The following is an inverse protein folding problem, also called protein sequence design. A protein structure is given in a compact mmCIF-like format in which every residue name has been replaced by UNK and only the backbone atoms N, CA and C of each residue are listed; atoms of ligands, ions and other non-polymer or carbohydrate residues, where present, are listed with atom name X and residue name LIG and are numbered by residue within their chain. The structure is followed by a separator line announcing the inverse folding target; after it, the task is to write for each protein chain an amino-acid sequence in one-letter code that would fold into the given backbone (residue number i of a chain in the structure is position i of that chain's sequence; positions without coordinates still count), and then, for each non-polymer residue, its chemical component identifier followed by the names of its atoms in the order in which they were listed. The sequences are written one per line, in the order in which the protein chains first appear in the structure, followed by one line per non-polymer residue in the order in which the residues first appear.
data_IF_070304738451
#
_entry.id   IF_070304738451
#
_cell.length_a   1.000
_cell.length_b   1.000
_cell.length_c   1.000
_cell.angle_alpha   90.00
_cell.angle_beta   90.00
_cell.angle_gamma   90.00
#
_symmetry.space_group_name_H-M   'P 1'
#
loop_
_entity.id
_entity.type
_entity.pdbx_description
1 polymer ?
#
# COMPACT_ATOMS: atom_id res chain seq x y z
N UNK A 1 -10.89 -12.07 -12.54
CA UNK A 1 -9.69 -11.90 -12.06
C UNK A 1 -9.56 -11.08 -10.88
N UNK A 2 -8.30 -10.14 -10.29
CA UNK A 2 -7.94 -9.43 -9.11
C UNK A 2 -7.94 -8.03 -10.46
N UNK A 3 -7.09 -8.22 -11.34
CA UNK A 3 -6.89 -7.48 -12.50
C UNK A 3 -8.16 -6.94 -13.32
N UNK A 4 -9.25 -7.94 -13.33
CA UNK A 4 -10.20 -7.19 -14.24
C UNK A 4 -11.12 -6.65 -13.26
N UNK A 5 -11.48 -7.40 -11.62
CA UNK A 5 -12.02 -6.70 -11.10
C UNK A 5 -11.81 -4.99 -10.86
N UNK A 6 -10.60 -4.70 -10.49
CA UNK A 6 -9.45 -3.36 -10.38
C UNK A 6 -9.83 -2.58 -11.73
N UNK A 7 -9.93 -2.74 -13.06
CA UNK A 7 -9.74 -1.77 -13.67
C UNK A 7 -11.86 -1.88 -13.91
N UNK A 8 -12.67 -2.85 -14.08
CA UNK A 8 -14.18 -2.64 -13.36
C UNK A 8 -14.07 -1.33 -12.39
N UNK A 9 -13.37 -1.39 -11.56
CA UNK A 9 -13.38 -0.82 -10.36
C UNK A 9 -13.10 0.64 -10.61
N UNK A 10 -12.30 0.76 -11.32
CA UNK A 10 -11.05 2.28 -12.05
C UNK A 10 -12.16 2.83 -12.94
N UNK A 11 -12.98 1.70 -13.78
CA UNK A 11 -13.89 2.58 -14.68
C UNK A 11 -14.95 3.40 -14.04
N UNK A 12 -15.26 3.05 -13.20
CA UNK A 12 -16.64 3.94 -12.16
C UNK A 12 -16.19 4.81 -11.19
N UNK A 13 -14.92 5.12 -11.31
CA UNK A 13 -15.11 5.99 -10.39
C UNK A 13 -13.98 6.93 -11.28
N UNK A 14 -14.13 8.77 -10.90
CA UNK A 14 -13.55 9.50 -11.28
C UNK A 14 -12.11 9.61 -11.16
N UNK A 15 -11.20 10.13 -11.91
CA UNK A 15 -9.76 9.86 -10.96
C UNK A 15 -9.76 11.10 -9.87
N UNK A 16 -9.46 10.73 -8.68
CA UNK A 16 -8.59 11.17 -7.93
C UNK A 16 -7.75 12.33 -8.51
N UNK A 17 -8.57 13.41 -7.82
CA UNK A 17 -7.50 15.15 -8.02
C UNK A 17 -5.69 14.96 -7.35
N UNK A 18 -6.05 13.87 -6.64
CA UNK A 18 -4.34 14.35 -6.14
C UNK A 18 -3.54 12.92 -6.32
N UNK A 19 -4.02 11.83 -7.05
CA UNK A 19 -3.40 11.37 -7.96
C UNK A 19 -2.19 11.65 -8.57
N UNK A 20 -1.04 11.21 -8.06
CA UNK A 20 0.12 11.53 -8.84
C UNK A 20 0.16 10.95 -10.37
N UNK A 21 -0.44 9.26 -10.57
CA UNK A 21 -0.32 9.31 -11.93
C UNK A 21 -1.67 9.50 -12.76
N UNK A 22 -2.79 10.11 -12.29
CA UNK A 22 -3.96 10.20 -13.06
C UNK A 22 -4.82 8.94 -14.11
N UNK A 23 -4.83 7.84 -12.65
CA UNK A 23 -5.59 6.98 -13.38
C UNK A 23 -4.98 5.70 -13.46
N UNK A 24 -3.60 5.97 -14.07
CA UNK A 24 -2.64 4.51 -13.38
C UNK A 24 -2.69 3.99 -12.42
N UNK A 25 -2.21 5.30 -11.08
CA UNK A 25 -2.13 5.05 -10.13
C UNK A 25 -3.02 4.61 -9.05
N UNK A 26 -4.48 4.69 -9.46
CA UNK A 26 -5.56 4.10 -9.48
C UNK A 26 -5.68 2.39 -9.56
N UNK A 27 -5.19 2.17 -10.69
CA UNK A 27 -5.32 0.94 -11.51
C UNK A 27 -4.76 0.21 -10.41
N UNK A 28 -3.00 0.46 -9.96
CA UNK A 28 -2.13 -0.41 -9.12
C UNK A 28 -2.83 -0.40 -7.69
N UNK A 29 -3.16 0.49 -7.33
CA UNK A 29 -4.13 0.44 -6.04
C UNK A 29 -4.89 -0.31 -6.05
N UNK A 30 -6.58 -0.18 -6.93
CA UNK A 30 -7.57 -1.32 -6.44
C UNK A 30 -6.91 -2.77 -7.16
N UNK A 31 -6.00 -3.12 -7.76
CA UNK A 31 -5.51 -4.37 -7.98
C UNK A 31 -4.92 -5.15 -6.32
N UNK A 32 -4.10 -3.67 -5.86
CA UNK A 32 -3.78 -3.88 -4.34
C UNK A 32 -4.46 -4.23 -3.23
N UNK A 33 -5.63 -4.24 -3.46
CA UNK A 33 -7.33 -3.94 -2.88
C UNK A 33 -7.59 -5.54 -3.23
N UNK A 34 -7.64 -5.96 -3.92
CA UNK A 34 -8.07 -7.25 -4.66
C UNK A 34 -7.40 -8.22 -4.36
N UNK A 35 -5.54 -7.83 -4.06
CA UNK A 35 -5.06 -8.60 -3.76
C UNK A 35 -5.19 -9.26 -2.29
N UNK A 36 -5.19 -7.49 -1.47
CA UNK A 36 -5.46 -7.67 0.10
C UNK A 36 -6.60 -8.52 0.31
N UNK A 37 -7.64 -8.23 -0.35
CA UNK A 37 -9.26 -9.06 0.06
C UNK A 37 -9.05 -10.85 -0.45
N UNK A 38 -8.33 -10.86 -1.28
CA UNK A 38 -7.94 -12.42 -1.35
C UNK A 38 -7.32 -12.76 -0.48
N UNK A 39 -6.27 -12.06 0.37
CA UNK A 39 -5.16 -13.20 1.02
C UNK A 39 -6.15 -12.78 2.69
N UNK A 40 -6.70 -11.45 2.95
CA UNK A 40 -7.74 -11.12 4.21
C UNK A 40 -8.96 -11.62 4.36
N UNK A 41 -9.77 -11.96 3.15
CA UNK A 41 -11.02 -11.94 3.32
C UNK A 41 -11.37 -10.54 3.33
N UNK A 42 -12.90 -10.86 4.08
CA UNK A 42 -13.60 -9.36 4.12
C UNK A 42 -14.26 -8.74 3.16
N UNK A 43 -14.69 -7.40 2.88
CA UNK A 43 -15.05 -6.64 1.88
C UNK A 43 -14.77 -5.23 1.82
N UNK A 44 -14.34 -4.97 0.36
CA UNK A 44 -13.78 -3.80 -0.34
C UNK A 44 -14.73 -3.14 0.19
N UNK A 45 -14.65 -1.55 1.02
CA UNK A 45 -15.03 -0.21 1.30
C UNK A 45 -14.49 0.25 1.05
N UNK A 46 -14.92 1.66 -0.09
CA UNK A 46 -14.05 2.96 -0.46
C UNK A 46 -14.39 4.03 0.38
N UNK A 47 -13.61 4.07 1.22
CA UNK A 47 -13.42 5.33 2.13
C UNK A 47 -12.40 6.07 2.25
N UNK A 48 -12.05 7.24 2.84
CA UNK A 48 -11.00 8.14 3.12
C UNK A 48 -10.21 7.10 3.94
N UNK A 49 -10.65 6.58 5.25
CA UNK A 49 -9.67 5.83 6.03
C UNK A 49 -9.53 4.82 5.84
N UNK A 50 -10.01 3.90 5.26
CA UNK A 50 -9.46 2.54 5.32
C UNK A 50 -10.71 1.89 3.51
N UNK A 51 -9.89 0.76 2.69
CA UNK A 51 -10.23 0.67 1.93
C UNK A 51 -10.70 -1.24 1.86
N UNK A 52 -10.83 -1.82 3.26
CA UNK A 52 -10.72 -3.08 3.57
C UNK A 52 -11.37 -3.48 4.65
N UNK A 53 -12.16 -4.17 4.97
CA UNK A 53 -12.60 -4.48 6.34
C UNK A 53 -13.24 -5.98 6.10
N UNK A 54 -12.28 -6.44 7.54
CA UNK A 54 -12.46 -8.36 7.44
C UNK A 54 -12.74 -8.13 8.98
N UNK A 55 -12.25 -9.77 9.17
CA UNK A 55 -12.33 -10.29 10.53
C UNK A 55 -13.70 -11.49 10.88
N UNK A 56 -14.22 -11.52 11.70
CA UNK A 56 -15.31 -12.61 12.13
C UNK A 56 -16.29 -12.21 13.56
N UNK A 57 -17.09 -12.36 13.84
CA UNK A 57 -18.29 -11.89 14.83
C UNK A 57 -17.56 -12.46 16.41
N UNK A 58 -16.11 -13.23 16.45
CA UNK A 58 -15.42 -13.47 17.71
C UNK A 58 -14.78 -12.59 17.94
N UNK A 59 -13.35 -12.59 17.09
CA UNK A 59 -12.60 -12.32 17.31
C UNK A 59 -12.71 -9.92 16.99
N UNK A 60 -13.90 -9.40 16.50
CA UNK A 60 -13.99 -8.09 16.27
C UNK A 60 -13.96 -8.01 14.73
N UNK A 61 -13.87 -6.87 13.84
CA UNK A 61 -13.87 -6.63 12.81
C UNK A 61 -12.20 -5.55 12.76
N UNK A 62 -11.53 -5.44 11.79
CA UNK A 62 -10.47 -4.81 11.46
C UNK A 62 -10.78 -3.41 10.21
N UNK A 63 -10.22 -2.75 10.30
CA UNK A 63 -10.50 -1.85 9.13
C UNK A 63 -8.90 -1.60 8.72
N UNK A 64 -8.59 -1.97 7.48
CA UNK A 64 -7.52 -1.63 6.28
C UNK A 64 -7.07 -1.04 5.52
N UNK A 65 -6.50 0.15 5.67
CA UNK A 65 -5.63 0.66 4.70
C UNK A 65 -4.71 -0.22 3.58
N UNK A 66 -4.92 -0.35 2.35
CA UNK A 66 -3.88 -1.08 1.51
C UNK A 66 -3.18 0.06 0.33
N UNK A 67 -1.78 -0.21 0.72
CA UNK A 67 -1.05 0.75 0.17
C UNK A 67 -0.18 0.02 -0.51
N UNK A 68 -0.25 0.03 -2.14
CA UNK A 68 -0.04 -0.88 -3.24
C UNK A 68 1.64 0.42 -3.62
N UNK A 69 2.47 -0.89 -4.23
CA UNK A 69 3.76 -0.07 -4.93
C UNK A 69 3.57 -0.63 -6.12
N UNK A 70 3.88 0.17 -7.22
CA UNK A 70 4.56 -0.72 -8.40
C UNK A 70 6.01 -0.82 -8.68
N UNK A 71 6.37 -1.81 -8.95
CA UNK A 71 7.73 -2.20 -9.36
C UNK A 71 7.92 -2.86 -10.32
N UNK A 72 9.10 -2.80 -10.57
CA UNK A 72 9.59 -3.34 -12.04
C UNK A 72 10.66 -4.47 -11.74
N UNK A 73 10.91 -4.80 -10.48
CA UNK A 73 11.26 -6.39 -9.63
C UNK A 73 10.76 -6.88 -8.71
N UNK A 74 10.49 -8.17 -8.50
CA UNK A 74 10.56 -8.69 -7.37
C UNK A 74 11.08 -8.13 -6.09
N UNK A 75 10.08 -7.85 -4.69
CA UNK A 75 10.14 -7.25 -4.09
C UNK A 75 11.28 -7.98 -3.29
N UNK A 76 11.99 -7.71 -2.08
CA UNK A 76 13.02 -8.07 -1.53
C UNK A 76 13.11 -7.70 0.01
N UNK A 77 13.00 -8.58 0.94
CA UNK A 77 12.70 -8.57 2.73
C UNK A 77 13.52 -7.36 3.21
N UNK A 78 14.72 -6.47 2.59
CA UNK A 78 14.98 -5.29 2.69
C UNK A 78 14.57 -4.48 2.26
N UNK A 79 13.14 -4.30 1.40
CA UNK A 79 12.96 -3.11 0.37
C UNK A 79 11.72 -2.60 1.51
N UNK A 80 11.93 -1.51 2.01
CA UNK A 80 10.93 -0.51 2.52
C UNK A 80 9.26 -0.49 1.88
N UNK A 81 8.59 -0.56 2.92
CA UNK A 81 7.37 -0.29 2.90
C UNK A 81 7.03 0.97 3.26
N UNK A 82 6.31 2.36 2.71
CA UNK A 82 6.05 3.37 2.51
C UNK A 82 4.63 4.01 3.13
N UNK A 83 4.43 5.16 4.06
CA UNK A 83 3.09 5.55 4.05
C UNK A 83 3.58 6.95 4.50
N UNK A 84 3.18 7.73 3.45
CA UNK A 84 3.17 9.46 2.96
C UNK A 84 2.70 10.01 4.42
N UNK A 85 3.33 11.07 4.65
CA UNK A 85 2.92 11.79 6.00
C UNK A 85 1.87 12.28 5.66
N UNK A 86 0.92 12.81 4.72
CA UNK A 86 -0.26 13.35 4.60
C UNK A 86 -1.44 12.60 4.48
N UNK A 87 -1.29 10.74 4.84
CA UNK A 87 -1.58 9.94 4.73
C UNK A 87 -1.69 9.33 6.07
N UNK A 88 -1.05 9.85 7.48
CA UNK A 88 -0.95 9.55 8.79
C UNK A 88 -2.48 9.96 9.37
N UNK A 89 -3.36 10.65 8.84
CA UNK A 89 -4.30 11.35 9.78
C UNK A 89 -6.12 10.22 9.12
N UNK A 90 -5.58 9.37 8.52
CA UNK A 90 -6.19 7.94 8.25
C UNK A 90 -6.62 7.48 9.32
N UNK A 91 -7.84 7.28 9.53
CA UNK A 91 -8.18 6.07 10.91
C UNK A 91 -8.49 4.99 10.50
N UNK A 92 -7.64 3.57 10.64
CA UNK A 92 -7.47 2.57 10.23
C UNK A 92 -6.92 1.93 11.47
N UNK A 93 -7.13 0.64 11.48
CA UNK A 93 -6.52 -0.31 12.45
C UNK A 93 -5.53 -1.30 11.92
N UNK A 94 -5.42 -1.06 11.03
CA UNK A 94 -4.00 -2.13 10.03
C UNK A 94 -3.62 -1.07 8.76
N UNK A 95 -2.33 -1.55 8.20
CA UNK A 95 -1.66 -1.46 7.01
C UNK A 95 -1.84 -2.71 6.54
N UNK A 96 -2.19 -2.76 4.97
CA UNK A 96 -1.58 -4.18 4.55
C UNK A 96 -0.33 -3.59 3.21
N UNK A 97 0.18 -4.15 3.02
CA UNK A 97 1.12 -3.64 2.12
C UNK A 97 1.21 -4.65 1.05
N UNK A 98 0.85 -4.24 -0.55
CA UNK A 98 0.94 -5.17 -1.68
C UNK A 98 2.27 -4.19 -2.78
N UNK A 99 3.09 -5.30 -3.01
CA UNK A 99 3.67 -4.73 -4.50
C UNK A 99 3.25 -5.48 -5.54
N UNK A 100 2.96 -4.55 -6.94
CA UNK A 100 2.38 -5.14 -8.53
C UNK A 100 3.66 -4.82 -8.87
N UNK A 101 3.96 -5.86 -10.07
CA UNK A 101 4.74 -5.91 -11.22
C UNK A 101 4.06 -5.09 -12.23
N UNK A 102 5.18 -3.97 -12.69
CA UNK A 102 4.78 -2.96 -13.68
C UNK A 102 3.71 -3.46 -15.05
N UNK A 103 3.91 -4.73 -15.38
CA UNK A 103 2.94 -4.88 -16.29
C UNK A 103 2.20 -5.78 -16.11
N UNK A 104 1.55 -5.99 -14.67
CA UNK A 104 0.87 -6.80 -14.08
C UNK A 104 0.38 -8.00 -14.12
N UNK A 105 1.48 -8.49 -14.39
CA UNK A 105 1.74 -10.33 -14.31
C UNK A 105 1.55 -10.88 -13.07
N UNK A 106 2.36 -10.47 -11.97
CA UNK A 106 2.46 -10.97 -10.48
C UNK A 106 2.07 -9.72 -9.60
N UNK A 107 1.56 -9.63 -8.38
CA UNK A 107 1.15 -9.15 -7.50
C UNK A 107 1.99 -10.02 -6.11
N UNK A 108 2.57 -9.12 -5.36
CA UNK A 108 2.39 -9.54 -3.73
C UNK A 108 1.71 -9.23 -2.91
N UNK A 109 1.48 -9.99 -1.70
CA UNK A 109 1.10 -9.66 -0.41
C UNK A 109 2.05 -9.21 0.35
N UNK A 110 2.76 -8.85 0.63
CA UNK A 110 3.77 -8.37 1.60
C UNK A 110 3.63 -8.61 3.05
N UNK A 111 2.91 -8.21 3.77
CA UNK A 111 2.30 -8.34 5.39
C UNK A 111 1.19 -7.33 5.62
N UNK A 112 1.34 -7.29 6.47
CA UNK A 112 0.55 -6.36 7.27
C UNK A 112 0.89 -5.97 8.53
N UNK A 113 0.54 -4.64 9.20
CA UNK A 113 1.26 -4.32 10.10
C UNK A 113 -0.05 -3.30 10.92
N UNK A 114 -0.06 -3.52 12.28
CA UNK A 114 -1.07 -2.71 12.97
C UNK A 114 -0.56 -1.33 13.00
N UNK A 115 -1.59 0.13 12.77
CA UNK A 115 -1.25 1.42 12.32
C UNK A 115 -0.57 2.04 13.57
N UNK A 116 -0.33 1.60 15.12
CA UNK A 116 0.10 1.61 16.17
C UNK A 116 1.33 1.12 15.84
N UNK A 117 2.05 -0.05 15.94
CA UNK A 117 3.21 -0.65 15.76
C UNK A 117 3.87 -0.16 14.98
N UNK A 118 3.19 0.15 13.25
CA UNK A 118 4.13 1.33 12.70
C UNK A 118 4.72 2.25 12.36
N UNK A 119 3.86 3.08 13.56
CA UNK A 119 4.35 4.24 13.89
C UNK A 119 5.23 4.19 14.71
N UNK A 120 5.59 2.94 15.77
CA UNK A 120 6.37 2.79 16.52
C UNK A 120 7.81 2.20 16.06
N UNK A 121 7.58 1.78 14.80
CA UNK A 121 8.99 1.06 14.30
C UNK A 121 9.25 1.59 12.89
N UNK A 122 8.86 3.03 12.26
CA UNK A 122 8.73 3.46 10.80
C UNK A 122 10.12 4.05 11.48
N UNK A 123 11.16 4.60 10.30
CA UNK A 123 11.79 5.42 9.82
C UNK A 123 11.18 6.62 9.03
N UNK A 124 11.08 7.91 9.61
CA UNK A 124 10.42 9.06 8.60
C UNK A 124 11.31 9.85 8.03
N UNK A 125 11.37 9.94 6.84
CA UNK A 125 12.03 10.59 6.07
C UNK A 125 11.89 12.04 5.40
N UNK A 126 12.12 13.38 5.12
CA UNK A 126 11.81 14.28 4.33
C UNK A 126 11.64 14.08 3.11
N UNK A 127 11.11 14.86 2.44
CA UNK A 127 11.39 15.43 0.79
C UNK A 127 12.78 15.63 0.49
N UNK A 128 13.68 14.71 -0.65
CA UNK A 128 14.37 15.16 -1.09
C UNK A 128 15.85 14.54 -0.21
N UNK A 129 15.37 13.59 1.19
CA UNK A 129 16.56 12.95 1.79
C UNK A 129 16.89 11.97 1.02
N UNK A 130 17.83 11.17 0.41
CA UNK A 130 18.50 10.21 -0.45
C UNK A 130 18.13 8.82 0.83
N UNK A 131 17.40 7.70 -0.24
CA UNK A 131 17.08 6.81 0.67
C UNK A 131 18.33 5.60 1.08
N UNK A 132 18.88 5.44 2.50
CA UNK A 132 19.93 4.86 2.32
C UNK A 132 19.91 3.31 2.03
N UNK A 133 18.77 2.56 1.50
CA UNK A 133 18.56 1.61 0.90
C UNK A 133 19.05 1.30 -0.64
N UNK A 134 18.66 2.64 -1.38
CA UNK A 134 19.06 2.93 -2.76
C UNK A 134 20.30 2.29 -2.99
N UNK A 135 20.34 1.44 -4.67
CA UNK A 135 21.22 1.13 -5.37
C UNK A 135 22.28 2.24 -5.41
N UNK A 136 23.88 1.94 -5.01
CA UNK A 136 24.70 2.85 -5.06
C UNK A 136 24.42 3.52 -7.27
N UNK A 137 24.45 2.78 -7.96
CA UNK A 137 24.27 3.23 -8.98
C UNK A 137 22.95 4.17 -8.99
N UNK A 138 21.96 4.00 -8.68
CA UNK A 138 20.38 5.10 -8.94
C UNK A 138 20.34 5.44 -7.34
N UNK A 139 20.96 6.65 -7.37
CA UNK A 139 20.45 7.34 -5.92
C UNK A 139 19.20 7.74 -5.81
N UNK A 140 18.17 7.34 -5.44
CA UNK A 140 16.45 7.34 -4.63
C UNK A 140 16.35 8.41 -3.64
N UNK A 141 15.68 9.29 -4.59
CA UNK A 141 15.58 10.88 -3.30
C UNK A 141 13.94 10.87 -3.04
N UNK A 142 13.56 10.73 -1.99
CA UNK A 142 11.97 10.70 -1.30
C UNK A 142 11.33 11.77 -1.81
N UNK A 143 10.54 11.59 -2.41
CA UNK A 143 9.69 12.35 -3.26
C UNK A 143 8.31 13.61 -2.17
N UNK A 144 8.13 12.81 -1.47
CA UNK A 144 7.79 13.58 0.11
C UNK A 144 8.01 13.53 1.41
N UNK A 145 7.62 13.80 2.18
CA UNK A 145 8.01 13.61 3.36
C UNK A 145 6.74 12.14 3.64
N UNK A 146 7.33 11.01 4.46
CA UNK A 146 6.78 9.49 4.38
C UNK A 146 8.10 8.78 6.03
N UNK A 147 6.90 7.76 6.03
CA UNK A 147 7.32 7.19 7.08
C UNK A 147 7.56 5.57 6.57
N UNK A 148 8.95 4.90 6.45
CA UNK A 148 9.29 3.43 5.94
C UNK A 148 9.16 2.30 6.99
N UNK A 149 8.76 0.98 6.94
CA UNK A 149 9.32 0.03 7.43
C UNK A 149 9.81 -1.14 6.35
N UNK A 150 10.71 -1.72 6.76
CA UNK A 150 11.56 -3.10 6.18
C UNK A 150 10.51 -4.19 5.68
N UNK A 151 10.12 -4.41 4.74
CA UNK A 151 9.11 -5.86 4.23
C UNK A 151 9.09 -6.93 5.69
N UNK A 152 10.33 -7.21 6.02
CA UNK A 152 10.47 -8.33 6.85
C UNK A 152 9.75 -8.08 8.60
N UNK A 153 9.86 -7.05 8.57
CA UNK A 153 9.12 -6.49 9.62
C UNK A 153 7.25 -6.63 9.70
N UNK A 154 7.24 -6.47 8.73
CA UNK A 154 5.75 -7.22 8.55
C UNK A 154 5.10 -8.84 8.81
N UNK A 155 3.66 -9.01 9.52
CA UNK A 155 3.38 -10.14 9.61
C UNK A 155 2.47 -10.58 8.86
#
# INVERSE_FOLDING_TARGET
TALDRAKARAAKLPLLNNSIRKGEGSLVAYIGEEVAKAVLGGEIEDTYDYDLVYGNPCSGKFTVDVKTKERTVEPRLNYNCTVADFNTKQKCDEYAFISVLNDYSYAWYLGKISKQDFYERARFYKKGDLDPESPRSKNFYFRADCYNIPIRELT
#
